data_IF_669869978437
#
_entry.id   IF_669869978437
#
_cell.length_a   1.000
_cell.length_b   1.000
_cell.length_c   1.000
_cell.angle_alpha   90.00
_cell.angle_beta   90.00
_cell.angle_gamma   90.00
#
_symmetry.space_group_name_H-M   'P 1'
#
loop_
_entity.id
_entity.type
_entity.pdbx_description
1 polymer ?
#
# COMPACT_ATOMS: atom_id res chain seq x y z
N UNK A 1 -24.43 33.84 -40.18
CA UNK A 1 -23.09 33.91 -40.33
C UNK A 1 -22.44 33.11 -40.06
N UNK A 2 -22.28 31.49 -40.57
CA UNK A 2 -21.80 30.18 -40.03
C UNK A 2 -20.17 30.90 -40.14
N UNK A 3 -19.93 30.75 -38.50
CA UNK A 3 -18.42 30.56 -38.15
C UNK A 3 -18.19 29.03 -38.15
N UNK A 4 -17.30 28.94 -39.52
CA UNK A 4 -16.87 27.51 -39.28
C UNK A 4 -16.28 27.21 -38.69
N UNK A 5 -16.46 26.64 -37.60
CA UNK A 5 -15.53 26.26 -35.97
C UNK A 5 -14.42 24.95 -36.93
N UNK A 6 -13.11 25.40 -37.22
CA UNK A 6 -12.43 24.23 -37.53
C UNK A 6 -12.01 22.82 -36.36
N UNK A 7 -12.30 21.81 -36.62
CA UNK A 7 -12.36 20.66 -35.94
C UNK A 7 -10.61 20.81 -34.72
N UNK A 8 -10.13 21.50 -34.76
CA UNK A 8 -8.49 21.81 -34.37
C UNK A 8 -9.39 22.68 -33.48
N UNK A 9 -9.82 23.74 -33.27
CA UNK A 9 -10.28 25.12 -32.43
C UNK A 9 -10.89 24.30 -31.16
N UNK A 10 -11.78 22.91 -31.54
CA UNK A 10 -12.81 22.31 -30.56
C UNK A 10 -11.61 21.52 -29.89
N UNK A 11 -10.89 20.65 -30.39
CA UNK A 11 -9.99 19.88 -29.60
C UNK A 11 -8.86 20.33 -28.68
N UNK A 12 -8.66 21.66 -29.66
CA UNK A 12 -7.65 22.68 -28.41
C UNK A 12 -8.14 23.27 -27.13
N UNK A 13 -9.81 23.61 -27.39
CA UNK A 13 -10.52 23.73 -25.89
C UNK A 13 -10.63 22.89 -25.34
N UNK A 14 -11.60 21.41 -26.06
CA UNK A 14 -11.33 20.18 -25.05
C UNK A 14 -9.99 19.93 -24.25
N UNK A 15 -9.24 20.09 -24.79
CA UNK A 15 -7.73 20.04 -24.31
C UNK A 15 -7.46 20.61 -23.23
N UNK A 16 -7.61 21.84 -23.36
CA UNK A 16 -7.82 23.11 -22.32
C UNK A 16 -8.64 22.79 -21.25
N UNK A 17 -9.81 22.40 -21.31
CA UNK A 17 -10.82 22.10 -20.45
C UNK A 17 -10.22 20.90 -19.67
N UNK A 18 -9.88 20.06 -19.74
CA UNK A 18 -9.27 18.42 -19.47
C UNK A 18 -8.13 19.08 -18.81
N UNK A 19 -6.88 20.01 -19.08
CA UNK A 19 -6.16 20.21 -18.22
C UNK A 19 -6.58 20.96 -17.11
N UNK A 20 -7.00 22.20 -17.17
CA UNK A 20 -8.03 22.70 -15.65
C UNK A 20 -8.58 21.87 -15.20
N UNK A 21 -9.32 21.00 -15.66
CA UNK A 21 -9.96 20.11 -14.41
C UNK A 21 -9.05 18.84 -13.63
N UNK A 22 -7.79 18.69 -14.91
CA UNK A 22 -6.93 17.73 -13.57
C UNK A 22 -6.28 18.49 -12.93
N UNK A 23 -6.04 20.13 -13.13
CA UNK A 23 -5.29 21.37 -12.31
C UNK A 23 -5.85 21.23 -10.80
N UNK A 24 -7.61 21.30 -11.37
CA UNK A 24 -8.16 21.15 -9.99
C UNK A 24 -8.60 20.05 -9.12
N UNK A 25 -8.41 18.98 -9.67
CA UNK A 25 -8.27 17.23 -9.62
C UNK A 25 -6.67 17.04 -8.34
N UNK A 26 -5.64 17.45 -9.06
CA UNK A 26 -4.44 17.47 -8.34
C UNK A 26 -4.61 18.41 -7.28
N UNK A 27 -4.87 19.82 -7.46
CA UNK A 27 -5.20 20.90 -6.20
C UNK A 27 -5.82 20.27 -4.99
N UNK A 28 -7.41 19.84 -5.28
CA UNK A 28 -8.05 19.41 -4.50
C UNK A 28 -7.38 18.16 -3.65
N UNK A 29 -6.68 17.12 -4.54
CA UNK A 29 -5.84 15.89 -3.67
C UNK A 29 -4.68 16.37 -2.57
N UNK A 30 -3.70 17.59 -3.10
CA UNK A 30 -2.62 17.93 -2.29
C UNK A 30 -3.03 19.04 -1.34
N UNK A 31 -4.09 19.54 -1.18
CA UNK A 31 -5.05 20.20 -0.06
C UNK A 31 -5.31 19.13 0.29
N UNK A 32 -6.14 17.68 0.30
CA UNK A 32 -6.65 16.97 1.08
C UNK A 32 -5.28 15.99 1.71
N UNK A 33 -4.75 15.99 1.19
CA UNK A 33 -3.04 15.23 1.55
C UNK A 33 -2.69 15.54 3.32
N UNK A 34 -2.31 17.45 2.14
CA UNK A 34 -1.99 18.18 3.69
C UNK A 34 -2.77 18.54 4.52
N UNK A 35 -4.72 18.47 4.76
CA UNK A 35 -5.23 18.12 5.74
C UNK A 35 -4.76 16.69 6.63
N UNK A 36 -4.80 15.63 5.66
CA UNK A 36 -4.30 14.64 7.09
C UNK A 36 -6.17 14.03 6.72
N UNK A 37 -5.89 12.39 7.97
CA UNK A 37 -7.04 12.06 8.38
C UNK A 37 -7.88 11.69 6.67
N UNK A 38 -9.41 12.15 7.31
CA UNK A 38 -10.54 11.88 6.36
C UNK A 38 -10.33 12.82 5.59
N UNK A 39 -9.38 13.92 5.35
CA UNK A 39 -9.39 14.98 4.72
C UNK A 39 -9.06 14.92 2.69
N UNK A 40 -8.58 14.17 2.12
CA UNK A 40 -8.16 13.21 1.38
C UNK A 40 -9.48 12.96 0.87
N UNK A 41 -10.21 12.14 1.51
CA UNK A 41 -12.14 11.68 1.59
C UNK A 41 -12.67 12.75 0.94
N UNK A 42 -13.23 13.96 1.84
CA UNK A 42 -13.88 15.44 1.48
C UNK A 42 -13.60 15.78 0.89
N UNK A 43 -11.75 16.28 0.63
CA UNK A 43 -11.22 17.12 -0.53
C UNK A 43 -12.15 16.54 -2.04
N UNK A 44 -11.84 15.25 -2.10
CA UNK A 44 -11.91 14.40 -3.26
C UNK A 44 -13.86 14.56 -4.01
N UNK A 45 -14.59 14.31 -2.47
CA UNK A 45 -16.07 14.84 -2.78
C UNK A 45 -16.46 16.06 -3.23
N UNK A 46 -15.60 17.07 -2.57
CA UNK A 46 -15.46 18.51 -3.20
C UNK A 46 -14.78 18.52 -5.02
N UNK A 47 -14.25 17.70 -5.10
CA UNK A 47 -14.00 17.88 -6.34
C UNK A 47 -14.75 16.87 -7.19
N UNK A 48 -15.20 15.96 -6.79
CA UNK A 48 -16.36 15.42 -7.78
C UNK A 48 -17.50 16.62 -7.58
N UNK A 49 -18.16 17.04 -6.97
CA UNK A 49 -19.03 18.38 -6.63
C UNK A 49 -18.52 19.47 -7.71
N UNK A 50 -17.52 19.72 -7.78
CA UNK A 50 -16.89 20.53 -8.68
C UNK A 50 -17.15 20.61 -10.40
N UNK A 51 -16.51 19.25 -10.31
CA UNK A 51 -16.39 18.03 -12.18
C UNK A 51 -17.77 18.59 -12.09
N UNK A 52 -19.09 18.33 -11.32
CA UNK A 52 -20.23 17.19 -12.40
C UNK A 52 -21.17 19.06 -12.04
N UNK A 53 -21.09 19.43 -10.77
CA UNK A 53 -21.91 20.79 -11.40
C UNK A 53 -21.15 22.38 -11.80
N UNK A 54 -19.57 22.06 -11.70
CA UNK A 54 -19.08 23.34 -12.29
C UNK A 54 -18.86 22.78 -13.62
N UNK A 55 -18.43 21.64 -14.17
CA UNK A 55 -18.09 21.46 -15.65
C UNK A 55 -18.95 20.85 -16.05
N UNK A 56 -20.21 20.37 -15.43
CA UNK A 56 -21.09 19.44 -15.97
C UNK A 56 -20.68 18.21 -16.55
N UNK A 57 -20.05 17.38 -15.72
CA UNK A 57 -19.33 16.13 -15.99
C UNK A 57 -20.57 15.09 -15.47
N UNK A 58 -20.52 14.24 -16.23
CA UNK A 58 -21.67 13.20 -15.55
C UNK A 58 -20.77 12.13 -14.53
N UNK A 59 -21.73 12.48 -13.44
CA UNK A 59 -20.69 11.84 -12.45
C UNK A 59 -20.26 10.31 -12.51
N UNK A 60 -19.03 10.00 -12.17
CA UNK A 60 -18.67 8.49 -12.16
C UNK A 60 -19.55 7.41 -11.09
N UNK A 61 -18.77 6.45 -11.25
CA UNK A 61 -19.45 5.21 -10.06
C UNK A 61 -18.36 5.11 -8.91
N UNK A 62 -18.88 5.37 -8.10
CA UNK A 62 -18.78 5.25 -6.48
C UNK A 62 -17.81 3.52 -6.04
N UNK A 63 -16.54 3.56 -5.68
CA UNK A 63 -15.93 2.38 -5.82
C UNK A 63 -16.35 1.39 -4.22
N UNK A 64 -18.02 1.10 -4.48
CA UNK A 64 -18.78 0.66 -3.19
C UNK A 64 -18.12 -0.78 -3.28
N UNK A 65 -18.12 -1.87 -4.24
CA UNK A 65 -16.85 -3.07 -3.55
C UNK A 65 -15.84 -2.71 -2.94
N UNK A 66 -15.21 -1.69 -3.31
CA UNK A 66 -13.75 -1.12 -2.44
C UNK A 66 -13.97 -1.43 -0.91
N UNK A 67 -14.42 -0.33 -1.18
CA UNK A 67 -14.91 0.23 0.17
C UNK A 67 -15.53 -0.79 1.37
N UNK A 68 -16.44 -1.89 1.07
CA UNK A 68 -17.30 -2.69 1.69
C UNK A 68 -16.20 -4.11 2.58
N UNK A 69 -15.15 -3.99 1.42
CA UNK A 69 -14.10 -4.87 1.60
C UNK A 69 -13.16 -4.16 2.69
N UNK A 70 -12.76 -3.11 2.42
CA UNK A 70 -11.50 -2.32 3.36
C UNK A 70 -12.80 -2.82 4.59
N UNK A 71 -13.92 -2.00 5.25
CA UNK A 71 -14.53 -2.63 5.91
C UNK A 71 -14.56 -3.55 6.81
N UNK A 72 -14.94 -5.15 6.07
CA UNK A 72 -15.08 -6.28 6.16
C UNK A 72 -13.28 -6.44 7.13
N UNK A 73 -12.35 -6.45 6.25
CA UNK A 73 -11.13 -6.63 6.50
C UNK A 73 -10.46 -6.05 7.39
N UNK A 74 -10.50 -4.61 8.15
CA UNK A 74 -10.33 -3.96 8.91
C UNK A 74 -11.01 -4.45 10.02
N UNK A 75 -12.44 -4.20 9.98
CA UNK A 75 -13.19 -4.83 11.00
C UNK A 75 -12.82 -6.92 11.62
N UNK A 76 -12.06 -7.43 10.87
CA UNK A 76 -11.36 -8.26 11.12
C UNK A 76 -10.00 -8.43 12.05
N UNK A 77 -9.56 -7.64 11.49
CA UNK A 77 -8.03 -6.88 11.88
C UNK A 77 -7.95 -6.19 12.98
N UNK A 78 -9.26 -5.59 13.81
CA UNK A 78 -9.56 -4.48 14.86
C UNK A 78 -10.19 -5.50 15.85
N UNK A 79 -11.10 -6.60 15.44
CA UNK A 79 -11.05 -7.65 16.33
C UNK A 79 -9.53 -8.48 16.58
N UNK A 80 -9.26 -8.80 15.87
CA UNK A 80 -7.62 -9.03 15.87
C UNK A 80 -6.69 -8.36 16.81
N UNK A 81 -6.57 -6.99 16.88
CA UNK A 81 -6.05 -5.78 18.02
C UNK A 81 -6.65 -6.30 19.33
N UNK A 82 -8.19 -5.99 19.25
CA UNK A 82 -9.27 -6.17 20.30
C UNK A 82 -9.04 -7.34 21.43
N UNK A 83 -8.57 -8.41 20.80
CA UNK A 83 -8.29 -9.74 21.25
C UNK A 83 -6.69 -9.74 21.67
N UNK A 84 -5.58 -9.11 21.62
CA UNK A 84 -4.14 -8.87 21.53
C UNK A 84 -3.86 -9.67 20.89
N UNK A 85 -3.92 -10.07 19.89
CA UNK A 85 -3.62 -10.92 18.82
C UNK A 85 -2.36 -10.68 18.15
N UNK A 86 -2.71 -9.20 17.44
CA UNK A 86 -1.91 -8.36 17.05
C UNK A 86 -0.17 -8.36 18.18
N UNK A 87 -0.18 -7.88 19.15
CA UNK A 87 0.54 -7.84 20.18
C UNK A 87 1.68 -8.89 19.95
N UNK A 88 0.71 -10.36 20.42
CA UNK A 88 0.91 -12.17 20.28
C UNK A 88 2.19 -11.88 19.33
N UNK A 89 1.51 -11.59 18.04
CA UNK A 89 2.55 -11.67 16.10
C UNK A 89 3.54 -10.65 16.39
N UNK A 90 3.45 -9.33 16.81
CA UNK A 90 4.74 -8.59 17.35
C UNK A 90 5.65 -9.38 17.78
N UNK A 91 5.28 -9.68 19.16
CA UNK A 91 6.02 -10.58 20.34
C UNK A 91 6.78 -11.64 19.59
N UNK A 92 6.40 -12.57 18.82
CA UNK A 92 7.10 -13.51 18.10
C UNK A 92 8.14 -12.86 16.84
N UNK A 93 7.50 -11.73 16.34
CA UNK A 93 8.52 -11.58 15.18
C UNK A 93 9.60 -11.11 15.88
N UNK A 94 10.03 -10.21 17.25
CA UNK A 94 10.56 -9.69 18.12
C UNK A 94 11.46 -10.73 18.45
N UNK A 95 11.26 -11.67 18.52
CA UNK A 95 12.01 -12.61 19.28
C UNK A 95 12.70 -13.51 18.15
N UNK A 96 11.95 -13.82 16.99
CA UNK A 96 12.50 -14.30 16.15
C UNK A 96 13.98 -12.95 15.62
N UNK A 97 13.62 -11.63 15.27
CA UNK A 97 14.78 -11.00 14.81
C UNK A 97 15.60 -11.02 15.82
N UNK A 98 15.27 -10.90 17.32
CA UNK A 98 16.52 -10.65 18.32
C UNK A 98 17.13 -12.05 17.79
N UNK A 99 17.06 -13.25 17.70
CA UNK A 99 17.78 -14.53 17.39
C UNK A 99 18.38 -13.80 15.98
N UNK A 100 18.04 -13.41 14.87
CA UNK A 100 18.97 -13.30 13.87
C UNK A 100 19.06 -11.63 13.76
N UNK A 101 19.87 -11.04 14.49
CA UNK A 101 20.45 -9.50 14.26
C UNK A 101 20.94 -9.48 13.11
N UNK A 102 22.28 -10.12 13.12
CA UNK A 102 22.89 -10.38 11.86
C UNK A 102 22.40 -9.79 10.25
N UNK A 103 20.95 -10.57 10.58
CA UNK A 103 20.26 -10.32 9.11
C UNK A 103 18.91 -9.81 9.06
N UNK A 104 19.21 -8.67 10.02
CA UNK A 104 18.19 -7.96 10.23
C UNK A 104 17.45 -6.63 8.89
N UNK A 105 18.85 -6.59 8.06
CA UNK A 105 18.28 -5.80 6.63
C UNK A 105 17.42 -6.57 6.21
N UNK A 106 17.32 -7.99 5.78
CA UNK A 106 16.29 -8.98 5.35
C UNK A 106 15.20 -9.53 6.20
N UNK A 107 15.65 -9.83 7.27
CA UNK A 107 14.53 -10.63 7.91
C UNK A 107 13.36 -9.39 8.70
N UNK A 108 13.45 -8.02 8.77
CA UNK A 108 13.08 -7.22 9.07
C UNK A 108 12.08 -6.84 7.86
N UNK A 109 12.33 -6.26 6.41
CA UNK A 109 11.36 -6.11 5.67
C UNK A 109 10.81 -7.26 4.91
N UNK A 110 10.45 -8.62 4.84
CA UNK A 110 10.85 -9.41 4.88
C UNK A 110 8.91 -9.92 6.03
N UNK A 111 9.54 -9.40 7.20
CA UNK A 111 8.33 -9.65 8.09
C UNK A 111 6.96 -8.39 8.11
N UNK A 112 7.90 -7.25 7.86
CA UNK A 112 7.07 -5.92 7.50
C UNK A 112 5.63 -6.36 5.93
N UNK A 113 6.44 -7.06 4.90
CA UNK A 113 5.94 -7.45 4.20
C UNK A 113 4.89 -8.93 4.32
N UNK A 114 5.39 -9.53 5.02
CA UNK A 114 4.12 -10.68 5.41
C UNK A 114 3.32 -9.81 6.23
N UNK A 115 3.64 -9.27 7.21
CA UNK A 115 2.26 -8.78 7.84
C UNK A 115 1.87 -7.76 7.31
N UNK A 116 2.11 -7.32 6.51
CA UNK A 116 1.37 -6.48 5.28
C UNK A 116 0.40 -7.74 4.68
N UNK A 117 1.01 -8.40 4.22
CA UNK A 117 0.56 -9.48 3.17
C UNK A 117 -1.06 -10.35 3.76
N UNK A 118 -0.78 -10.78 5.41
CA UNK A 118 -1.52 -10.94 5.77
C UNK A 118 -2.80 -10.16 6.29
N UNK A 119 -2.34 -9.32 6.98
CA UNK A 119 -3.01 -8.05 7.33
C UNK A 119 -3.40 -6.87 6.34
N UNK A 120 -3.29 -6.96 4.81
CA UNK A 120 -3.98 -5.94 3.67
C UNK A 120 -3.38 -4.96 4.09
N UNK A 121 -2.59 -4.44 4.89
CA UNK A 121 -2.52 -2.97 5.08
C UNK A 121 -1.00 -2.67 5.66
N UNK A 122 -0.05 -1.95 4.93
CA UNK A 122 1.25 -1.35 5.95
C UNK A 122 1.64 -0.82 7.29
N UNK A 123 0.76 -0.12 7.65
CA UNK A 123 0.41 0.29 9.39
C UNK A 123 0.39 -0.66 10.13
N UNK A 124 0.61 -2.09 9.97
CA UNK A 124 1.21 -2.84 10.74
C UNK A 124 2.25 -3.01 11.00
N UNK A 125 3.33 -2.36 9.62
CA UNK A 125 4.86 -1.98 10.21
C UNK A 125 5.20 -1.28 11.28
N UNK A 126 4.00 -0.09 12.22
CA UNK A 126 4.29 0.93 13.21
C UNK A 126 4.43 -0.04 14.27
N UNK A 127 4.37 -1.62 14.47
CA UNK A 127 4.94 -1.93 15.77
C UNK A 127 5.72 -2.64 15.76
N UNK A 128 6.53 -3.05 14.67
CA UNK A 128 7.74 -3.30 14.10
C UNK A 128 8.93 -2.41 13.88
N UNK A 129 8.78 -1.41 13.45
CA UNK A 129 9.84 -0.18 12.95
C UNK A 129 10.61 -0.38 14.58
N UNK A 130 10.00 0.45 15.58
CA UNK A 130 10.79 0.31 17.12
C UNK A 130 11.76 -1.03 17.35
N UNK A 131 11.08 -2.12 16.76
CA UNK A 131 11.81 -3.40 17.02
C UNK A 131 12.85 -3.56 15.90
N UNK A 132 13.00 -3.14 15.13
CA UNK A 132 13.40 -3.15 13.87
C UNK A 132 14.91 -2.27 14.30
N UNK A 133 14.80 -0.88 14.65
CA UNK A 133 15.49 -0.04 15.30
C UNK A 133 16.43 -0.50 16.27
N UNK A 134 15.83 -1.04 17.41
CA UNK A 134 16.65 -1.36 18.25
C UNK A 134 17.44 -2.66 18.30
N UNK A 135 17.05 -3.69 17.39
CA UNK A 135 18.06 -4.48 17.11
C UNK A 135 19.03 -3.84 16.17
N UNK A 136 18.58 -3.50 15.29
CA UNK A 136 19.84 -3.04 14.43
C UNK A 136 20.70 -2.10 15.32
N UNK A 137 20.51 -0.70 16.07
CA UNK A 137 21.16 -0.38 16.75
C UNK A 137 21.80 -1.23 17.84
N UNK A 138 21.59 -2.14 18.62
CA UNK A 138 22.25 -3.18 19.67
C UNK A 138 23.42 -4.00 19.59
N UNK A 139 23.02 -3.88 17.86
CA UNK A 139 23.94 -4.96 16.80
C UNK A 139 24.65 -4.47 16.06
N UNK A 140 24.85 -2.65 16.38
CA UNK A 140 25.80 -2.05 15.93
C UNK A 140 25.53 -1.74 13.81
N UNK A 141 24.33 -2.20 13.41
CA UNK A 141 23.99 -2.08 12.38
C UNK A 141 23.33 -1.08 11.97
N UNK A 142 23.63 -0.39 11.13
CA UNK A 142 23.00 0.93 10.63
C UNK A 142 21.24 1.30 10.35
N UNK A 143 20.66 1.68 11.13
CA UNK A 143 19.31 1.28 11.15
C UNK A 143 18.88 1.58 10.02
N UNK A 144 19.40 2.87 9.21
CA UNK A 144 18.75 3.42 7.86
C UNK A 144 18.48 1.77 6.81
N UNK A 145 19.59 0.84 7.07
CA UNK A 145 19.16 -0.30 6.29
C UNK A 145 18.63 -0.72 6.19
N UNK A 146 17.55 -1.54 7.42
CA UNK A 146 16.41 -2.35 7.76
C UNK A 146 15.34 -1.36 7.61
N UNK A 147 15.14 -0.44 8.78
CA UNK A 147 14.45 0.39 8.35
C UNK A 147 13.54 1.38 7.07
N UNK A 148 14.72 1.65 6.24
CA UNK A 148 14.02 1.91 4.76
C UNK A 148 13.52 0.83 4.18
N UNK A 149 14.56 -0.31 3.81
CA UNK A 149 13.39 -1.42 3.16
C UNK A 149 12.04 -1.97 3.72
N UNK A 150 12.31 -1.62 5.61
CA UNK A 150 11.10 -2.59 5.79
C UNK A 150 9.89 -1.48 5.64
N UNK A 151 9.99 -0.17 5.74
CA UNK A 151 8.70 0.38 5.36
C UNK A 151 8.44 0.18 3.53
N UNK A 152 9.40 0.33 2.64
CA UNK A 152 8.73 -0.20 1.41
C UNK A 152 8.33 -1.45 1.27
N UNK A 153 8.73 -2.95 2.47
CA UNK A 153 8.42 -3.48 1.72
C UNK A 153 6.79 -3.74 2.07
N UNK A 154 6.46 -3.24 3.59
CA UNK A 154 5.37 -2.96 3.92
C UNK A 154 4.48 -2.67 3.17
N UNK A 155 4.69 -1.50 2.22
CA UNK A 155 3.95 -0.89 1.20
C UNK A 155 3.47 -2.26 0.19
N UNK A 156 4.54 -2.31 -0.25
CA UNK A 156 4.73 -3.51 -1.14
C UNK A 156 3.60 -4.48 -0.82
N UNK A 157 3.82 -5.04 0.00
CA UNK A 157 2.77 -6.22 0.59
C UNK A 157 1.43 -5.77 0.43
N UNK A 158 0.95 -4.47 0.32
CA UNK A 158 -0.47 -4.09 -0.21
C UNK A 158 -1.00 -5.07 -1.64
N UNK A 159 0.42 -4.89 -2.77
CA UNK A 159 -0.15 -5.52 -3.53
C UNK A 159 -0.06 -6.92 -3.85
N UNK A 160 0.39 -7.42 -2.58
CA UNK A 160 0.84 -8.69 -2.83
C UNK A 160 -0.27 -9.43 -1.62
N UNK A 161 -1.22 -8.35 -0.99
CA UNK A 161 -1.97 -8.97 0.20
C UNK A 161 -3.71 -9.74 -0.66
N UNK A 162 -3.88 -10.86 -0.63
CA UNK A 162 -5.37 -11.08 -0.96
C UNK A 162 -6.48 -10.77 -0.33
N UNK A 163 -6.64 -9.62 0.74
CA UNK A 163 -6.98 -8.68 1.84
C UNK A 163 -7.14 -6.96 1.45
N UNK A 164 -6.10 -6.96 0.73
CA UNK A 164 -6.02 -5.42 0.92
C UNK A 164 -7.32 -4.59 -0.36
N UNK A 165 -6.90 -3.52 -0.02
CA UNK A 165 -8.11 -2.55 -1.23
C UNK A 165 -7.34 -2.60 -2.08
N UNK A 166 -5.89 -2.60 -2.66
CA UNK A 166 -5.56 -2.25 -4.22
C UNK A 166 -6.10 -3.62 -4.84
N UNK A 167 -5.33 -4.85 -3.83
CA UNK A 167 -5.66 -6.27 -4.93
C UNK A 167 -7.35 -6.36 -5.25
N UNK A 168 -8.44 -6.20 -4.29
CA UNK A 168 -9.48 -5.90 -4.34
C UNK A 168 -10.03 -5.00 -5.25
N UNK A 169 -9.24 -3.73 -5.57
CA UNK A 169 -9.72 -2.65 -6.40
C UNK A 169 -9.67 -3.24 -7.93
N UNK A 170 -8.58 -4.03 -8.47
CA UNK A 170 -7.46 -4.35 -9.00
C UNK A 170 -8.72 -5.73 -9.73
N UNK A 171 -8.92 -6.41 -8.78
CA UNK A 171 -9.78 -7.69 -9.30
C UNK A 171 -11.26 -8.10 -9.24
N UNK A 172 -11.96 -6.57 -9.01
CA UNK A 172 -13.18 -5.94 -9.21
C UNK A 172 -13.54 -6.25 -10.35
N UNK A 173 -15.12 -6.59 -10.87
CA UNK A 173 -15.97 -6.67 -12.33
C UNK A 173 -15.76 -5.58 -13.42
N UNK A 174 -15.63 -4.30 -12.47
CA UNK A 174 -15.16 -2.76 -12.95
C UNK A 174 -14.12 -3.07 -13.99
N UNK A 175 -13.26 -3.71 -13.45
CA UNK A 175 -11.65 -3.83 -13.70
C UNK A 175 -10.78 -5.55 -14.32
N UNK A 176 -10.23 -5.95 -13.71
CA UNK A 176 -9.78 -7.08 -14.39
C UNK A 176 -10.35 -8.32 -14.13
N UNK A 177 -11.54 -8.18 -13.04
CA UNK A 177 -12.04 -9.36 -12.57
C UNK A 177 -13.51 -9.68 -14.24
N UNK A 178 -13.59 -8.53 -15.47
CA UNK A 178 -14.29 -8.81 -16.31
C UNK A 178 -13.42 -9.36 -17.60
N UNK A 179 -12.23 -8.90 -17.09
CA UNK A 179 -11.44 -10.03 -17.93
C UNK A 179 -10.75 -11.54 -17.81
N UNK A 180 -11.44 -11.78 -17.01
CA UNK A 180 -11.11 -13.31 -16.22
C UNK A 180 -10.03 -13.69 -15.51
N UNK A 181 -9.29 -12.32 -14.68
CA UNK A 181 -8.51 -12.23 -13.61
C UNK A 181 -8.84 -12.51 -12.37
N UNK A 182 -8.61 -13.60 -11.92
CA UNK A 182 -9.20 -13.79 -10.59
C UNK A 182 -7.83 -13.67 -9.57
N UNK A 183 -8.71 -13.49 -7.90
CA UNK A 183 -6.82 -13.30 -6.84
C UNK A 183 -5.90 -14.10 -7.47
N UNK A 184 -6.21 -15.42 -7.73
CA UNK A 184 -4.81 -16.75 -7.88
C UNK A 184 -4.36 -16.05 -8.75
N UNK A 185 -4.81 -15.19 -9.79
CA UNK A 185 -3.56 -15.01 -11.04
C UNK A 185 -2.85 -13.67 -10.07
N UNK A 186 -3.42 -12.94 -9.47
CA UNK A 186 -2.71 -11.66 -9.41
C UNK A 186 -1.37 -12.38 -8.13
N UNK A 187 -1.97 -13.04 -7.42
CA UNK A 187 -1.26 -13.88 -6.07
C UNK A 187 0.10 -14.14 -6.77
N UNK A 188 0.07 -15.29 -8.42
CA UNK A 188 1.03 -15.96 -8.58
C UNK A 188 1.99 -15.07 -9.19
N UNK A 189 1.52 -13.22 -9.54
CA UNK A 189 2.47 -12.77 -10.14
C UNK A 189 3.17 -11.89 -9.13
N UNK A 190 2.06 -11.32 -7.84
CA UNK A 190 2.95 -10.11 -7.40
C UNK A 190 3.70 -10.51 -6.43
N UNK A 191 3.31 -12.18 -5.47
CA UNK A 191 3.81 -12.84 -4.03
C UNK A 191 5.72 -13.10 -4.35
N UNK A 192 5.91 -13.83 -5.36
CA UNK A 192 7.42 -14.39 -5.29
C UNK A 192 8.01 -13.43 -6.22
N UNK A 193 6.94 -12.43 -6.67
CA UNK A 193 8.18 -11.04 -7.82
C UNK A 193 8.62 -10.34 -5.93
N UNK A 194 7.19 -9.55 -5.90
CA UNK A 194 7.77 -8.99 -4.66
C UNK A 194 9.06 -9.37 -3.68
N UNK A 195 8.68 -10.39 -3.17
CA UNK A 195 9.61 -11.28 -1.99
C UNK A 195 10.89 -11.41 -2.80
N UNK A 196 11.43 -11.89 -3.80
CA UNK A 196 12.25 -11.70 -4.86
C UNK A 196 13.11 -10.10 -4.62
N UNK A 197 12.38 -9.32 -5.18
CA UNK A 197 12.62 -7.61 -4.78
C UNK A 197 13.15 -7.21 -4.22
N UNK A 198 12.57 -8.03 -2.58
CA UNK A 198 13.04 -7.53 -1.10
C UNK A 198 14.26 -7.99 -1.04
N UNK A 199 14.78 -9.28 -1.94
CA UNK A 199 15.86 -9.89 -0.91
C UNK A 199 17.15 -9.33 -1.77
N UNK A 200 16.78 -8.64 -3.12
CA UNK A 200 17.83 -8.01 -3.94
C UNK A 200 17.52 -6.47 -3.41
N UNK A 201 16.92 -5.86 -3.45
CA UNK A 201 16.95 -4.66 -2.14
C UNK A 201 17.64 -4.24 -0.72
N UNK A 202 17.46 -5.45 -0.11
CA UNK A 202 18.53 -6.23 1.01
C UNK A 202 20.12 -6.36 0.37
N UNK A 203 19.89 -6.77 -0.52
CA UNK A 203 21.04 -7.25 -0.89
C UNK A 203 22.13 -6.26 -1.23
N UNK A 204 21.32 -5.01 -1.47
CA UNK A 204 21.82 -3.74 -1.69
C UNK A 204 21.90 -2.57 -0.80
N UNK A 205 21.12 -3.08 -0.06
CA UNK A 205 20.84 -1.86 1.42
C UNK A 205 21.96 -2.61 2.74
N UNK A 206 22.60 -3.67 2.22
CA UNK A 206 23.48 -3.71 3.45
C UNK A 206 25.02 -3.52 3.27
N UNK A 207 24.85 -2.77 2.14
CA UNK A 207 26.18 -1.85 1.51
C UNK A 207 25.95 -0.15 1.39
N UNK A 208 24.63 0.17 1.81
CA UNK A 208 23.79 1.86 1.83
C UNK A 208 24.88 2.18 2.67
N UNK A 209 25.14 3.48 2.97
CA UNK A 209 26.11 4.37 4.02
C UNK A 209 26.83 3.56 4.76
N UNK A 210 27.90 4.24 5.71
CA UNK A 210 28.66 4.31 6.54
C UNK A 210 28.62 3.37 6.98
N UNK A 211 29.59 1.88 8.42
CA UNK A 211 28.74 1.53 9.36
C UNK A 211 28.69 2.27 10.54
N UNK A 212 27.42 1.52 11.56
CA UNK A 212 26.94 2.73 12.69
C UNK A 212 27.80 3.36 13.37
N UNK A 213 29.36 2.70 13.80
CA UNK A 213 30.13 3.36 14.50
C UNK A 213 31.06 4.21 13.72
N UNK A 214 30.66 4.45 12.48
CA UNK A 214 31.55 5.50 12.04
C UNK A 214 30.94 6.79 11.56
N UNK A 215 28.96 6.72 11.51
CA UNK A 215 28.14 7.79 11.12
C UNK A 215 28.76 9.00 12.17
N UNK A 216 29.06 10.11 11.20
CA UNK A 216 29.36 11.64 11.88
C UNK A 216 28.34 11.49 12.98
N UNK A 217 26.92 11.82 12.83
CA UNK A 217 25.84 11.73 13.50
C UNK A 217 25.46 11.35 14.46
N UNK A 218 25.83 9.52 14.46
CA UNK A 218 26.35 8.98 15.76
C UNK A 218 27.00 9.67 16.50
N UNK A 219 27.80 9.33 15.78
CA UNK A 219 29.05 9.57 16.62
C UNK A 219 29.34 10.89 17.86
N UNK A 220 28.71 12.07 16.91
CA UNK A 220 27.88 13.28 17.87
C UNK A 220 26.69 12.62 18.43
N UNK A 221 25.95 12.14 18.34
CA UNK A 221 24.78 11.62 19.83
C UNK A 221 25.79 11.30 20.61
N UNK A 222 26.52 9.61 20.62
CA UNK A 222 26.93 9.05 21.17
C UNK A 222 27.89 10.28 22.54
N UNK A 223 28.75 11.25 22.08
CA UNK A 223 29.21 12.25 22.42
C UNK A 223 28.84 13.05 23.64
N UNK A 224 27.67 13.64 22.90
CA UNK A 224 26.47 14.40 23.48
C UNK A 224 25.76 13.78 24.81
N UNK A 225 26.16 11.84 25.27
CA UNK A 225 25.30 12.03 25.72
C UNK A 225 23.59 11.34 25.71
N UNK A 226 23.29 11.80 24.06
CA UNK A 226 21.87 11.41 23.59
C UNK A 226 21.52 9.87 23.14
N UNK A 227 23.08 8.94 23.27
CA UNK A 227 22.44 7.57 22.82
C UNK A 227 23.86 7.07 24.09
N UNK A 228 23.63 6.20 24.64
CA UNK A 228 24.34 5.33 25.68
C UNK A 228 24.13 3.72 24.73
N UNK A 229 25.20 3.76 24.42
CA UNK A 229 25.19 2.35 23.38
C UNK A 229 25.29 1.59 24.71
N UNK A 230 25.24 1.15 25.95
CA UNK A 230 25.21 -0.20 26.83
C UNK A 230 23.95 -0.13 27.13
N UNK A 231 23.28 1.07 27.66
CA UNK A 231 21.51 1.33 27.86
C UNK A 231 20.77 0.55 26.49
N UNK A 232 21.19 0.90 25.57
CA UNK A 232 20.44 0.67 24.13
C UNK A 232 20.85 -1.17 24.11
N UNK A 233 21.96 -1.65 24.26
CA UNK A 233 22.41 -3.09 24.39
C UNK A 233 21.53 -3.50 25.62
N UNK A 234 21.46 -3.27 26.38
CA UNK A 234 20.53 -3.47 27.74
C UNK A 234 18.67 -3.43 27.42
N UNK A 235 18.19 -2.67 27.38
CA UNK A 235 17.00 -2.70 26.77
C UNK A 235 16.67 -3.19 25.44
N UNK A 236 17.57 -4.02 25.08
CA UNK A 236 16.88 -4.80 23.33
C UNK A 236 16.56 -6.22 24.34
N UNK A 237 16.84 -6.13 25.92
CA UNK A 237 16.72 -7.46 26.71
C UNK A 237 14.91 -7.83 26.93
N UNK A 238 14.51 -6.92 27.35
CA UNK A 238 13.10 -7.06 28.05
C UNK A 238 11.78 -6.63 27.20
N UNK A 239 10.93 -7.07 26.13
CA UNK A 239 9.08 -6.87 26.49
C UNK A 239 8.81 -8.26 25.91
N UNK A 240 8.66 -9.63 27.06
CA UNK A 240 7.89 -10.73 26.76
C UNK A 240 6.60 -10.36 26.77
N UNK A 241 5.97 -10.09 26.00
CA UNK A 241 3.73 -10.24 25.99
C UNK A 241 3.73 -11.51 26.05
N UNK A 242 2.94 -11.02 27.55
CA UNK A 242 2.07 -11.96 28.24
C UNK A 242 1.37 -13.08 27.33
N UNK A 243 1.63 -14.25 27.23
CA UNK A 243 1.17 -15.47 26.21
C UNK A 243 -0.01 -15.79 26.47
N UNK A 244 -1.09 -15.23 26.23
CA UNK A 244 -2.52 -15.30 26.46
C UNK A 244 -2.98 -16.21 25.34
N UNK A 245 -3.43 -17.92 26.10
CA UNK A 245 -3.77 -18.61 25.03
C UNK A 245 -5.02 -18.19 23.95
N UNK A 246 -5.76 -17.16 24.31
CA UNK A 246 -6.56 -16.21 23.73
C UNK A 246 -5.97 -15.75 22.51
N UNK A 247 -5.24 -14.69 22.56
CA UNK A 247 -4.30 -13.89 21.50
C UNK A 247 -3.94 -14.81 20.54
N UNK A 248 -2.95 -15.97 21.01
CA UNK A 248 -2.66 -17.42 19.87
C UNK A 248 -4.16 -17.64 19.26
N UNK A 249 -5.12 -18.18 19.97
CA UNK A 249 -6.20 -18.33 19.00
C UNK A 249 -6.64 -17.38 18.19
N UNK A 250 -7.02 -16.09 18.99
CA UNK A 250 -7.52 -14.89 17.90
C UNK A 250 -6.34 -14.53 16.13
N UNK A 251 -5.07 -15.05 17.21
CA UNK A 251 -4.54 -15.32 15.28
C UNK A 251 -4.32 -16.15 14.26
N UNK A 252 -4.54 -17.49 15.12
CA UNK A 252 -4.93 -18.28 14.59
C UNK A 252 -6.83 -18.50 13.53
N UNK A 253 -7.67 -17.88 14.34
CA UNK A 253 -8.97 -18.14 13.57
C UNK A 253 -8.18 -16.76 12.19
N UNK A 254 -7.72 -15.26 12.54
CA UNK A 254 -7.48 -14.48 11.27
C UNK A 254 -6.62 -14.94 10.67
N UNK A 255 -5.53 -16.21 10.98
CA UNK A 255 -4.82 -16.76 9.66
C UNK A 255 -5.50 -17.88 9.05
N UNK A 256 -6.77 -18.29 9.63
CA UNK A 256 -7.73 -19.40 9.33
C UNK A 256 -8.39 -18.38 8.15
N UNK A 257 -9.05 -17.13 8.33
CA UNK A 257 -10.34 -16.24 7.77
C UNK A 257 -8.78 -15.82 6.14
N UNK A 258 -7.82 -15.50 6.44
CA UNK A 258 -7.11 -15.48 5.10
C UNK A 258 -6.57 -16.69 4.46
N UNK A 259 -6.42 -17.54 4.94
CA UNK A 259 -6.75 -18.68 4.05
C UNK A 259 -7.62 -19.10 3.33
N UNK A 260 -9.11 -19.24 4.16
CA UNK A 260 -10.19 -19.37 3.23
C UNK A 260 -10.35 -17.92 2.10
N UNK A 261 -10.12 -16.98 2.02
CA UNK A 261 -10.07 -16.02 1.01
C UNK A 261 -8.93 -16.75 -0.11
N UNK A 262 -7.54 -17.02 0.16
CA UNK A 262 -6.94 -17.25 -0.83
C UNK A 262 -7.01 -18.64 -1.47
N UNK A 263 -8.20 -19.58 -0.80
CA UNK A 263 -8.69 -21.06 -1.29
C UNK A 263 -9.75 -20.23 -1.98
N UNK A 264 -10.42 -19.58 -2.05
CA UNK A 264 -11.57 -19.48 -2.98
C UNK A 264 -10.82 -18.17 -3.69
N UNK A 265 -10.03 -17.49 -3.70
CA UNK A 265 -9.44 -17.05 -4.98
C UNK A 265 -8.49 -17.95 -5.79
N UNK A 266 -7.75 -18.88 -5.66
CA UNK A 266 -7.64 -19.98 -6.47
C UNK A 266 -8.80 -20.57 -7.00
N UNK A 267 -9.67 -20.91 -6.20
CA UNK A 267 -10.69 -21.97 -7.06
C UNK A 267 -11.90 -20.89 -6.44
N UNK A 268 -12.19 -20.64 -8.09
CA UNK A 268 -13.28 -20.29 -8.44
C UNK A 268 -14.52 -20.79 -8.62
N UNK A 269 -14.28 -22.03 -8.62
CA UNK A 269 -15.76 -23.43 -7.93
C UNK A 269 -16.58 -23.39 -7.07
N UNK A 270 -15.42 -22.95 -6.34
CA UNK A 270 -15.82 -22.70 -4.66
C UNK A 270 -16.94 -22.21 -3.99
N UNK A 271 -17.06 -20.63 -4.82
CA UNK A 271 -18.26 -19.79 -5.24
C UNK A 271 -19.65 -19.86 -5.38
N UNK A 272 -20.64 -20.04 -4.67
CA UNK A 272 -21.99 -20.15 -5.15
C UNK A 272 -22.16 -19.53 -6.75
N UNK A 273 -22.85 -20.33 -7.25
CA UNK A 273 -23.36 -19.32 -9.11
C UNK A 273 -23.75 -17.61 -8.41
N UNK A 274 -23.15 -16.72 -9.08
CA UNK A 274 -23.13 -15.50 -9.20
C UNK A 274 -22.88 -14.52 -8.13
N UNK A 275 -21.56 -15.15 -6.89
CA UNK A 275 -21.21 -15.08 -5.83
C UNK A 275 -19.63 -14.06 -6.54
N UNK A 276 -19.58 -12.77 -6.65
CA UNK A 276 -18.37 -11.95 -6.82
C UNK A 276 -17.65 -12.69 -5.79
N UNK A 277 -16.24 -12.38 -6.45
CA UNK A 277 -15.34 -12.08 -5.28
C UNK A 277 -15.13 -11.62 -3.89
N UNK A 278 -15.49 -10.01 -4.06
CA UNK A 278 -15.70 -9.11 -3.29
C UNK A 278 -16.55 -9.67 -2.37
N UNK A 279 -17.65 -9.60 -2.49
CA UNK A 279 -18.41 -10.40 -1.72
C UNK A 279 -18.43 -11.50 -0.59
N UNK A 280 -17.24 -13.11 -1.59
CA UNK A 280 -16.60 -13.75 -0.82
C UNK A 280 -15.89 -13.07 0.08
N UNK A 281 -15.34 -12.48 -0.38
CA UNK A 281 -13.97 -11.46 1.36
C UNK A 281 -15.03 -11.14 1.98
N UNK A 282 -15.54 -10.23 2.00
CA UNK A 282 -16.94 -9.60 3.05
C UNK A 282 -17.47 -10.98 3.59
N UNK A 283 -17.93 -11.73 3.03
CA UNK A 283 -18.68 -12.89 4.08
C UNK A 283 -17.54 -13.21 4.67
N UNK A 284 -16.56 -13.72 4.28
CA UNK A 284 -15.52 -14.19 5.10
C UNK A 284 -14.34 -13.49 6.14
N UNK A 285 -14.29 -12.38 5.88
CA UNK A 285 -13.73 -11.95 6.74
C UNK A 285 -14.48 -11.68 7.82
N UNK A 286 -16.13 -11.02 7.58
CA UNK A 286 -16.64 -10.79 8.43
C UNK A 286 -17.02 -12.09 9.78
N UNK A 287 -17.28 -12.88 9.19
CA UNK A 287 -17.15 -14.19 9.72
C UNK A 287 -16.46 -14.21 10.16
N UNK A 288 -14.78 -14.18 9.75
CA UNK A 288 -13.77 -14.40 10.92
C UNK A 288 -13.30 -13.22 12.17
N UNK A 289 -13.72 -11.99 11.81
CA UNK A 289 -14.12 -11.37 12.70
C UNK A 289 -15.09 -11.68 14.07
N UNK A 290 -16.31 -12.34 13.89
CA UNK A 290 -17.00 -12.88 14.69
C UNK A 290 -16.35 -14.23 15.55
N UNK A 291 -15.32 -14.99 14.80
CA UNK A 291 -14.22 -15.80 15.08
C UNK A 291 -13.95 -15.55 16.41
N UNK A 292 -13.03 -14.58 15.37
CA UNK A 292 -11.60 -13.65 16.24
C UNK A 292 -11.99 -13.31 17.66
N UNK A 293 -13.29 -12.68 17.75
CA UNK A 293 -13.94 -12.13 18.80
C UNK A 293 -14.60 -13.45 19.89
N UNK A 294 -14.69 -14.37 19.48
CA UNK A 294 -15.33 -15.43 20.33
C UNK A 294 -14.07 -16.47 20.98
N UNK A 295 -13.44 -16.58 19.92
CA UNK A 295 -12.09 -17.27 20.49
C UNK A 295 -10.63 -16.42 21.40
N UNK A 296 -10.74 -15.30 20.56
CA UNK A 296 -9.99 -14.27 21.18
C UNK A 296 -10.93 -13.68 22.87
N UNK A 297 -11.84 -13.75 22.80
CA UNK A 297 -12.70 -13.29 23.94
C UNK A 297 -12.33 -11.68 23.80
N UNK A 298 -12.03 -10.94 22.54
CA UNK A 298 -11.88 -8.98 22.74
C UNK A 298 -13.40 -8.61 23.05
N UNK A 299 -13.09 -7.55 23.02
CA UNK A 299 -14.64 -6.85 23.81
C UNK A 299 -14.63 -5.63 21.96
N UNK A 300 -15.95 -5.96 21.85
CA UNK A 300 -16.39 -5.16 20.60
C UNK A 300 -15.89 -3.79 20.51
N UNK A 301 -16.32 -2.93 21.89
CA UNK A 301 -15.96 -1.48 21.98
C UNK A 301 -14.15 -1.05 21.87
N UNK A 302 -13.25 -2.16 22.15
CA UNK A 302 -12.07 -1.69 21.82
C UNK A 302 -11.67 -2.24 20.79
N UNK A 303 -12.36 -2.88 19.47
CA UNK A 303 -11.99 -2.68 18.63
C UNK A 303 -12.54 -1.40 17.57
N UNK A 304 -13.24 -0.99 17.99
CA UNK A 304 -13.56 0.27 17.12
C UNK A 304 -12.72 1.42 17.26
N UNK A 305 -12.80 1.31 19.07
CA UNK A 305 -11.50 2.60 19.71
C UNK A 305 -9.72 1.84 19.70
N UNK A 306 -9.97 0.97 18.57
CA UNK A 306 -8.66 1.03 18.22
C UNK A 306 -7.98 1.43 16.78
N UNK A 307 -7.12 1.67 16.96
CA UNK A 307 -5.83 2.03 15.65
C UNK A 307 -6.11 1.75 14.51
N UNK A 308 -6.42 0.57 14.56
CA UNK A 308 -6.62 -0.27 13.18
C UNK A 308 -8.10 0.04 12.64
N UNK A 309 -8.64 0.49 13.07
CA UNK A 309 -10.03 0.87 13.23
C UNK A 309 -10.37 2.18 12.61
N UNK A 310 -9.55 2.98 12.98
CA UNK A 310 -9.73 4.39 12.89
C UNK A 310 -8.73 4.75 11.44
N UNK A 311 -7.58 4.53 11.38
CA UNK A 311 -6.65 4.20 10.30
C UNK A 311 -7.36 3.64 9.28
N UNK A 312 -8.05 2.49 9.71
CA UNK A 312 -9.19 1.74 8.24
C UNK A 312 -10.37 2.60 7.78
N UNK A 313 -10.84 3.06 8.68
CA UNK A 313 -12.23 4.24 8.39
C UNK A 313 -11.55 5.55 7.59
N UNK A 314 -10.10 5.84 7.90
CA UNK A 314 -9.85 7.50 7.31
C UNK A 314 -9.38 6.84 5.72
N UNK A 315 -9.39 5.36 5.58
CA UNK A 315 -8.89 4.95 4.26
C UNK A 315 -10.00 4.41 3.14
N UNK A 316 -10.92 3.98 3.65
CA UNK A 316 -12.50 4.27 3.33
C UNK A 316 -13.18 5.57 2.98
N UNK A 317 -12.88 6.34 3.75
CA UNK A 317 -12.97 7.76 3.50
C UNK A 317 -12.49 8.50 2.44
N UNK A 318 -11.39 8.24 2.32
CA UNK A 318 -10.45 8.78 1.49
C UNK A 318 -10.48 7.90 -0.24
N UNK A 319 -10.57 6.61 0.03
CA UNK A 319 -11.32 5.91 -1.32
C UNK A 319 -12.27 6.53 -2.03
N UNK A 320 -13.65 6.53 -1.10
CA UNK A 320 -14.56 7.42 -1.20
C UNK A 320 -14.49 8.42 -2.20
N UNK A 321 -14.15 9.31 -1.82
CA UNK A 321 -13.62 10.46 -2.37
C UNK A 321 -12.91 10.43 -3.18
N UNK A 322 -11.64 10.32 -3.31
CA UNK A 322 -10.55 10.37 -4.47
C UNK A 322 -10.99 9.80 -5.90
N UNK A 323 -11.18 8.61 -5.35
CA UNK A 323 -11.45 7.06 -6.63
C UNK A 323 -12.61 7.68 -7.27
N UNK A 324 -13.85 8.40 -6.62
CA UNK A 324 -15.13 8.76 -7.23
C UNK A 324 -15.12 10.10 -7.93
N UNK A 325 -13.85 10.84 -7.71
CA UNK A 325 -13.21 12.18 -8.23
C UNK A 325 -12.45 11.47 -9.41
N UNK A 326 -11.91 10.79 -9.50
CA UNK A 326 -10.86 10.11 -10.35
C UNK A 326 -11.50 9.16 -11.69
N UNK A 327 -12.73 8.73 -11.14
CA UNK A 327 -13.45 8.07 -12.35
C UNK A 327 -14.51 8.77 -12.74
N UNK A 328 -15.04 10.41 -12.26
CA UNK A 328 -15.71 11.37 -12.70
C UNK A 328 -14.69 11.89 -13.59
N UNK A 329 -13.80 12.14 -13.49
CA UNK A 329 -12.79 12.88 -14.41
C UNK A 329 -12.22 12.00 -15.43
N UNK A 330 -12.11 10.89 -15.38
CA UNK A 330 -11.77 9.90 -16.23
C UNK A 330 -13.04 10.00 -17.66
N UNK A 331 -14.63 9.28 -17.04
CA UNK A 331 -15.30 9.21 -17.77
C UNK A 331 -15.51 10.66 -18.42
N UNK A 332 -15.31 11.65 -17.69
CA UNK A 332 -16.17 12.93 -18.62
C UNK A 332 -14.85 13.64 -19.94
N UNK A 333 -13.39 12.75 -19.72
CA UNK A 333 -12.83 12.84 -20.27
C UNK A 333 -12.19 11.67 -21.37
N UNK A 334 -12.77 10.87 -21.25
CA UNK A 334 -12.32 9.57 -21.56
C UNK A 334 -11.53 9.73 -23.44
N UNK A 335 -12.64 10.01 -24.39
CA UNK A 335 -12.14 10.83 -25.83
C UNK A 335 -10.72 11.47 -25.49
N UNK A 336 -10.77 12.43 -24.89
CA UNK A 336 -9.41 12.96 -24.95
C UNK A 336 -8.17 12.74 -24.66
N UNK A 337 -8.42 11.89 -23.21
CA UNK A 337 -7.39 10.90 -22.53
C UNK A 337 -6.83 10.53 -23.33
N UNK A 338 -8.10 9.19 -24.01
CA UNK A 338 -7.42 7.78 -24.86
C UNK A 338 -6.60 8.05 -25.60
N UNK A 339 -7.12 9.57 -26.86
CA UNK A 339 -6.17 9.61 -27.92
C UNK A 339 -4.96 10.43 -27.47
N UNK A 340 -4.50 10.95 -26.33
CA UNK A 340 -3.33 11.71 -25.77
C UNK A 340 -2.78 9.89 -25.43
N UNK A 341 -3.20 9.42 -25.07
CA UNK A 341 -2.02 8.15 -24.45
C UNK A 341 -2.08 6.71 -25.52
N UNK A 342 -2.95 6.94 -26.12
CA UNK A 342 -2.89 5.68 -27.17
C UNK A 342 -1.61 5.27 -28.19
N UNK A 343 -0.78 6.18 -28.47
CA UNK A 343 0.41 6.21 -29.52
C UNK A 343 1.46 6.06 -28.20
N UNK A 344 1.89 6.31 -26.97
CA UNK A 344 2.47 5.57 -26.25
C UNK A 344 2.53 4.69 -25.74
N UNK A 345 1.11 4.00 -25.10
CA UNK A 345 0.74 2.84 -24.94
C UNK A 345 1.09 1.71 -26.17
N UNK A 346 0.09 2.14 -27.18
CA UNK A 346 0.51 0.83 -28.10
C UNK A 346 2.09 0.91 -28.74
N UNK A 347 2.75 1.60 -28.73
CA UNK A 347 4.13 1.27 -28.94
C UNK A 347 5.08 0.69 -27.88
N UNK A 348 4.61 0.73 -26.90
CA UNK A 348 5.43 0.55 -25.62
C UNK A 348 4.66 0.53 -24.00
N UNK A 349 3.67 -0.45 -24.11
CA UNK A 349 2.48 -1.03 -23.26
C UNK A 349 3.22 -0.56 -21.67
N UNK A 350 4.76 -0.84 -21.55
CA UNK A 350 5.54 -0.86 -20.33
C UNK A 350 5.25 0.17 -19.43
N UNK A 351 5.54 1.55 -20.34
CA UNK A 351 5.60 3.02 -19.88
C UNK A 351 4.44 3.41 -19.07
N UNK A 352 3.35 2.54 -19.10
CA UNK A 352 1.99 2.78 -18.50
C UNK A 352 2.42 2.74 -16.66
N UNK A 353 3.25 1.90 -16.66
CA UNK A 353 3.82 1.58 -15.12
C UNK A 353 4.35 3.13 -14.71
N UNK A 354 5.14 3.98 -15.77
CA UNK A 354 5.56 4.95 -15.45
C UNK A 354 4.25 6.26 -14.93
N UNK A 355 3.03 6.04 -15.63
CA UNK A 355 1.72 6.97 -15.52
C UNK A 355 1.46 6.70 -14.10
N UNK A 356 1.22 4.73 -13.23
CA UNK A 356 0.94 4.61 -12.25
C UNK A 356 1.69 4.95 -11.57
N UNK A 357 3.34 4.77 -11.66
CA UNK A 357 3.83 5.32 -10.78
C UNK A 357 3.81 7.12 -10.01
N UNK A 358 3.63 7.69 -11.23
CA UNK A 358 3.31 9.41 -10.90
C UNK A 358 2.27 9.42 -10.69
N UNK A 359 1.32 8.92 -10.74
CA UNK A 359 -0.10 8.95 -9.85
C UNK A 359 0.05 8.67 -8.53
N UNK A 360 0.29 7.15 -8.44
CA UNK A 360 0.64 6.76 -6.89
C UNK A 360 1.17 8.13 -5.98
N UNK A 361 2.38 8.27 -6.19
CA UNK A 361 3.12 9.53 -6.03
C UNK A 361 1.86 10.78 -5.35
N UNK A 362 1.14 11.34 -6.06
CA UNK A 362 0.47 11.96 -5.96
C UNK A 362 -0.76 11.83 -5.03
N UNK A 363 -1.41 10.63 -5.39
CA UNK A 363 -2.91 9.68 -4.58
C UNK A 363 -2.58 9.14 -3.51
N UNK A 364 -1.10 8.94 -3.06
CA UNK A 364 -0.95 8.20 -2.11
C UNK A 364 -1.68 6.96 -1.31
N UNK A 365 -2.28 6.31 -1.92
CA UNK A 365 -3.48 5.21 -2.04
C UNK A 365 -2.60 4.13 -3.16
N UNK A 366 -2.78 3.23 -3.24
CA UNK A 366 -2.40 2.27 -4.11
C UNK A 366 -3.53 1.82 -5.09
N UNK A 367 -4.92 1.85 -3.82
CA UNK A 367 -6.18 1.27 -4.49
C UNK A 367 -6.95 2.29 -5.20
N UNK A 368 -6.42 3.74 -4.85
CA UNK A 368 -7.06 4.97 -5.57
C UNK A 368 -6.38 5.17 -6.78
N UNK A 369 -5.31 4.74 -7.23
CA UNK A 369 -4.59 4.74 -8.29
C UNK A 369 -4.77 3.50 -9.23
N UNK A 370 -5.30 2.39 -9.00
CA UNK A 370 -5.55 1.02 -9.52
C UNK A 370 -7.48 1.32 -9.85
N UNK A 371 -8.07 1.97 -9.25
CA UNK A 371 -9.54 2.92 -9.34
C UNK A 371 -9.37 3.55 -10.29
N UNK A 372 -8.54 4.91 -10.19
CA UNK A 372 -8.52 5.73 -11.18
C UNK A 372 -8.08 5.54 -12.52
N UNK A 373 -6.87 4.67 -12.81
CA UNK A 373 -5.94 4.72 -13.79
C UNK A 373 -6.12 3.48 -14.68
N UNK A 374 -6.51 2.26 -14.29
CA UNK A 374 -6.45 0.92 -14.49
C UNK A 374 -7.69 1.02 -15.49
N UNK A 375 -8.65 1.65 -15.85
CA UNK A 375 -9.86 1.62 -16.82
C UNK A 375 -9.07 2.31 -18.15
N UNK A 376 -8.26 3.11 -17.68
CA UNK A 376 -7.81 3.90 -18.94
C UNK A 376 -6.67 2.58 -19.86
N UNK A 377 -6.00 1.80 -18.92
CA UNK A 377 -5.35 0.76 -19.28
C UNK A 377 -6.01 -0.61 -20.07
N UNK A 378 -7.07 -0.62 -19.55
CA UNK A 378 -8.01 -1.48 -20.24
C UNK A 378 -8.96 -0.91 -21.51
N UNK A 379 -9.09 0.16 -21.46
CA UNK A 379 -9.61 0.55 -22.74
C UNK A 379 -8.85 0.65 -24.07
N UNK A 380 -7.28 1.15 -23.45
CA UNK A 380 -6.38 1.42 -24.20
C UNK A 380 -5.96 -0.25 -24.83
N UNK A 381 -6.56 -0.88 -24.29
CA UNK A 381 -6.01 -2.55 -24.52
C UNK A 381 -4.78 -3.16 -24.08
N UNK A 382 -4.57 -2.89 -23.23
CA UNK A 382 -3.21 -3.60 -22.52
C UNK A 382 -3.32 -4.37 -22.14
N UNK A 383 -2.62 -5.68 -22.24
CA UNK A 383 -2.75 -7.16 -22.23
C UNK A 383 -3.01 -6.86 -20.18
N UNK A 384 -4.25 -7.69 -20.06
CA UNK A 384 -4.63 -7.54 -18.57
C UNK A 384 -3.38 -8.50 -17.66
N UNK A 385 -2.37 -9.02 -18.28
CA UNK A 385 -1.40 -9.70 -17.10
C UNK A 385 -0.47 -8.40 -17.34
N UNK A 386 -0.22 -8.08 -18.09
CA UNK A 386 0.90 -7.11 -18.09
C UNK A 386 0.48 -5.83 -17.21
N UNK A 387 -0.66 -5.50 -17.18
CA UNK A 387 -1.03 -4.86 -16.08
C UNK A 387 -1.10 -5.39 -14.62
N UNK A 388 -1.43 -6.50 -14.30
CA UNK A 388 -0.19 -7.40 -13.20
C UNK A 388 0.66 -6.80 -12.83
N UNK A 389 1.42 -7.16 -13.40
CA UNK A 389 3.14 -7.00 -13.86
C UNK A 389 3.35 -5.65 -13.39
N UNK A 390 2.41 -4.72 -13.72
CA UNK A 390 3.01 -3.31 -13.50
C UNK A 390 2.25 -2.78 -11.64
N UNK A 391 1.37 -3.53 -11.60
CA UNK A 391 0.62 -3.62 -10.02
C UNK A 391 1.70 -3.15 -9.31
N UNK A 392 2.85 -3.41 -9.00
CA UNK A 392 3.99 -2.76 -8.15
C UNK A 392 4.33 -1.58 -8.31
N UNK A 393 3.74 -1.03 -9.60
CA UNK A 393 4.24 0.67 -9.81
C UNK A 393 3.20 1.53 -9.20
N UNK A 394 2.23 0.78 -8.46
CA UNK A 394 0.97 1.83 -7.92
C UNK A 394 1.86 2.07 -6.16
N UNK A 395 2.79 1.81 -6.17
CA UNK A 395 3.79 1.84 -4.62
C UNK A 395 4.51 3.01 -4.84
N UNK A 396 4.39 3.90 -5.50
CA UNK A 396 5.57 5.30 -5.54
C UNK A 396 5.37 6.29 -4.66
N UNK A 397 4.53 6.20 -3.55
CA UNK A 397 4.08 7.13 -2.32
C UNK A 397 5.23 7.01 -1.56
N UNK A 398 6.27 6.24 -1.90
CA UNK A 398 7.85 6.81 -1.34
C UNK A 398 8.95 7.39 -1.94
N UNK A 399 8.06 8.45 -3.02
CA UNK A 399 9.33 9.19 -3.65
C UNK A 399 8.83 10.47 -2.91
N UNK A 400 7.96 11.34 -1.74
CA UNK A 400 8.11 11.83 -0.91
C UNK A 400 8.02 11.27 0.28
N UNK A 401 8.83 11.82 0.86
CA UNK A 401 8.90 11.14 2.13
C UNK A 401 7.86 11.44 3.33
N UNK A 402 6.80 11.34 3.16
CA UNK A 402 5.54 12.19 3.90
C UNK A 402 4.62 11.47 4.02
N UNK A 403 5.09 9.67 3.90
CA UNK A 403 4.20 8.88 3.82
C UNK A 403 4.50 7.96 5.64
N UNK A 404 3.16 8.33 6.37
CA UNK A 404 2.82 8.26 7.73
C UNK A 404 4.08 6.80 7.73
N UNK A 405 4.10 5.82 7.17
CA UNK A 405 4.83 4.79 7.78
C UNK A 405 6.58 5.48 7.73
N UNK A 406 6.93 6.07 6.76
CA UNK A 406 8.19 6.85 6.58
C UNK A 406 8.45 7.44 7.65
N UNK A 407 8.05 8.12 7.68
CA UNK A 407 8.10 9.16 9.11
C UNK A 407 8.44 8.85 9.89
N UNK A 408 7.23 7.54 10.48
CA UNK A 408 7.37 6.77 11.68
C UNK A 408 8.96 6.45 11.54
N UNK A 409 9.34 5.79 10.62
CA UNK A 409 10.67 5.58 10.40
C UNK A 409 11.94 6.04 10.61
N UNK A 410 11.49 7.23 10.12
CA UNK A 410 12.69 8.46 10.71
C UNK A 410 12.83 8.97 12.34
N UNK A 411 11.15 8.66 12.91
CA UNK A 411 11.40 9.05 14.41
C UNK A 411 11.83 8.29 15.28
N UNK A 412 11.38 6.76 14.69
CA UNK A 412 12.09 5.67 15.75
C UNK A 412 13.73 5.36 15.49
N UNK A 413 14.17 5.91 14.44
CA UNK A 413 15.83 5.91 14.22
C UNK A 413 16.21 7.35 14.93
N UNK A 414 17.02 6.46 16.75
CA UNK A 414 17.28 7.12 17.65
C UNK A 414 18.97 8.15 16.79
N UNK A 415 19.51 7.28 15.93
CA UNK A 415 20.55 7.65 15.49
C UNK A 415 20.64 8.63 14.40
N UNK A 416 19.40 8.88 13.99
CA UNK A 416 20.04 9.52 12.69
C UNK A 416 20.37 9.19 11.32
N UNK A 417 20.04 8.21 11.35
CA UNK A 417 20.76 7.63 9.65
C UNK A 417 19.75 7.31 8.97
N UNK A 418 18.40 7.35 9.43
CA UNK A 418 17.43 7.14 8.66
C UNK A 418 16.98 8.52 8.71
N UNK A 419 16.98 9.34 7.36
CA UNK A 419 16.83 10.90 7.46
C UNK A 419 15.90 11.30 5.66
N UNK A 420 16.18 12.24 6.07
CA UNK A 420 15.41 13.38 4.60
C UNK A 420 16.91 14.08 4.57
N UNK A 421 17.82 13.98 3.45
CA UNK A 421 18.72 14.81 3.59
C UNK A 421 18.52 16.35 2.54
N UNK A 422 19.51 16.91 1.98
CA UNK A 422 19.36 18.15 1.25
C UNK A 422 18.05 18.21 0.90
N UNK A 423 17.32 17.97 -0.20
CA UNK A 423 16.81 17.93 -1.17
C UNK A 423 15.40 16.98 -0.63
N UNK A 424 14.37 17.21 -0.60
CA UNK A 424 12.88 16.79 -0.18
C UNK A 424 13.19 14.81 -0.97
N UNK A 425 13.26 15.29 -1.98
CA UNK A 425 13.55 13.65 -2.70
C UNK A 425 14.90 12.70 -2.54
N UNK A 426 15.68 13.29 -1.63
CA UNK A 426 16.80 12.48 -1.48
C UNK A 426 16.15 12.13 0.28
N UNK A 427 16.51 10.87 -0.05
CA UNK A 427 15.61 10.60 1.46
C UNK A 427 16.03 9.07 1.83
N UNK A 428 16.46 8.46 2.97
CA UNK A 428 16.78 6.84 2.68
C UNK A 428 15.81 6.07 2.03
N UNK A 429 14.44 6.21 2.16
CA UNK A 429 13.30 5.18 1.27
C UNK A 429 13.45 5.46 -0.67
N UNK A 430 14.43 5.76 -1.26
CA UNK A 430 14.25 6.29 -3.05
C UNK A 430 14.88 4.96 -3.58
N UNK A 431 16.10 4.32 -2.82
CA UNK A 431 16.83 3.49 -3.49
C UNK A 431 16.07 2.26 -3.17
N UNK A 432 15.93 1.94 -1.67
CA UNK A 432 15.06 0.51 -1.99
C UNK A 432 13.50 0.61 -2.13
N UNK A 433 12.86 1.83 -2.38
CA UNK A 433 11.38 1.59 -3.37
C UNK A 433 11.76 1.48 -4.72
N UNK A 434 12.60 2.26 -5.60
CA UNK A 434 12.87 2.04 -6.68
C UNK A 434 13.49 0.53 -7.28
N UNK A 435 14.21 0.26 -6.31
CA UNK A 435 15.10 -1.27 -6.64
C UNK A 435 13.64 -1.99 -6.63
N UNK A 436 12.60 -2.21 -5.88
CA UNK A 436 11.81 -3.18 -5.08
C UNK A 436 10.71 -3.28 -6.38
N UNK A 437 10.38 -1.86 -6.88
CA UNK A 437 9.98 -1.72 -7.90
C UNK A 437 10.12 -1.79 -9.18
N UNK A 438 11.22 -1.40 -9.62
CA UNK A 438 11.94 -1.63 -10.83
C UNK A 438 11.52 -3.28 -10.76
N UNK A 439 12.26 -4.10 -9.49
CA UNK A 439 12.78 -5.60 -9.90
C UNK A 439 11.43 -6.37 -9.98
N UNK A 440 10.15 -5.96 -8.77
CA UNK A 440 9.35 -6.59 -8.70
C UNK A 440 8.25 -6.48 -10.25
N UNK A 441 8.31 -5.45 -11.39
CA UNK A 441 7.68 -5.13 -12.38
C UNK A 441 8.52 -6.08 -13.51
N UNK A 442 10.14 -6.03 -13.20
CA UNK A 442 10.35 -6.67 -14.57
C UNK A 442 10.36 -8.41 -14.10
N UNK A 443 10.62 -8.53 -12.85
CA UNK A 443 10.46 -10.25 -12.49
C UNK A 443 8.92 -10.56 -12.62
N UNK A 444 7.88 -9.53 -12.38
CA UNK A 444 6.61 -9.80 -12.95
C UNK A 444 6.19 -10.23 -14.56
N UNK A 445 6.88 -9.07 -15.54
CA UNK A 445 6.83 -9.23 -16.88
C UNK A 445 7.52 -10.60 -17.21
N UNK A 446 8.49 -11.61 -16.54
CA UNK A 446 8.76 -12.46 -16.85
C UNK A 446 7.87 -13.58 -16.72
N UNK A 447 7.51 -13.38 -15.29
CA UNK A 447 6.62 -14.40 -14.70
C UNK A 447 5.46 -14.87 -15.56
N UNK A 448 4.58 -13.72 -16.35
CA UNK A 448 3.35 -13.56 -17.15
C UNK A 448 4.06 -14.19 -18.36
N UNK A 449 5.04 -14.49 -18.77
CA UNK A 449 5.06 -14.96 -20.49
C UNK A 449 4.89 -16.65 -20.03
N UNK A 450 4.94 -16.81 -18.44
CA UNK A 450 4.35 -18.53 -18.31
C UNK A 450 2.69 -19.39 -17.76
N UNK A 451 2.41 -17.78 -17.69
CA UNK A 451 0.67 -17.72 -17.72
C UNK A 451 -0.24 -17.37 -18.66
#
# INVERSE_FOLDING_TARGET
MWIHYTPFKTLLMATALVIIELLIVLSLIFIGTRIGGIGLGVFGMVGVFVLVYGFRLTPGTPPVDVMMIIVAVITAASALQASGGLDYLVGVAARFLRHHPDHITYFGPIICWLFCVVAGTAHTSYSLLPIISEVAQANKIRPERPLSLSVIAASLGITCSPVSAATAALISQDLLGAKGIELGTVLMVCVPTAFLSILVAAFVENHVGKELEEDPEYKRRVAAGLISPDEVREAGVVAGTENSRAAKRSVLAFLFGVAVVVVFGFFPGLRPEGVSMSQTIEMIMMSDAALILLVGKGKVGDAVNGNVFKAGMNAVVAIFGVAWMGNTFYMGNEKVLDAALSSMITSAPILFAVALFLLSIMLFSQAATVTTLYPVGIALGVNPLLLIAMFPACNGYFFLPNYPTEVAAIDFDRTGTTHVGRYVVNHSFQLPGFITTVVSIGLGVLVIQFL
#
